data_IF_527070183547
#
_entry.id   IF_527070183547
#
_cell.length_a   1.000
_cell.length_b   1.000
_cell.length_c   1.000
_cell.angle_alpha   90.00
_cell.angle_beta   90.00
_cell.angle_gamma   90.00
#
_symmetry.space_group_name_H-M   'P 1'
#
loop_
_entity.id
_entity.type
_entity.pdbx_description
1 polymer ?
#
# COMPACT_ATOMS: atom_id res chain seq x y z
N UNK A 1 -20.61 -54.36 41.57
CA UNK A 1 -20.99 -52.99 41.82
C UNK A 1 -19.88 -52.52 42.81
N UNK A 2 -19.10 -51.43 42.02
CA UNK A 2 -19.67 -50.38 40.97
C UNK A 2 -17.72 -50.01 40.52
N UNK A 3 -17.41 -49.64 39.16
CA UNK A 3 -16.42 -49.28 38.56
C UNK A 3 -16.47 -47.75 38.86
N UNK A 4 -15.38 -47.36 39.44
CA UNK A 4 -15.43 -45.90 39.07
C UNK A 4 -14.72 -45.29 38.15
N UNK A 5 -15.70 -44.49 37.21
CA UNK A 5 -15.17 -43.84 35.71
C UNK A 5 -14.51 -42.84 36.25
N UNK A 6 -13.29 -42.75 35.69
CA UNK A 6 -12.28 -41.39 35.21
C UNK A 6 -12.81 -41.02 34.11
N UNK A 7 -13.74 -39.87 34.37
CA UNK A 7 -14.17 -38.85 33.53
C UNK A 7 -13.03 -37.75 33.04
N UNK A 8 -12.15 -38.09 32.88
CA UNK A 8 -11.38 -37.47 31.93
C UNK A 8 -12.17 -36.54 30.75
N UNK A 9 -12.63 -35.12 31.43
CA UNK A 9 -13.47 -34.09 30.40
C UNK A 9 -11.97 -33.98 29.57
N UNK A 10 -12.31 -34.18 28.63
CA UNK A 10 -11.58 -33.85 27.08
C UNK A 10 -11.98 -31.83 27.13
N UNK A 11 -11.10 -31.16 27.29
CA UNK A 11 -11.73 -29.79 27.29
C UNK A 11 -11.27 -29.74 25.71
N UNK A 12 -12.34 -29.45 24.85
CA UNK A 12 -12.51 -29.12 23.68
C UNK A 12 -11.44 -27.71 23.52
N UNK A 13 -10.52 -27.82 22.56
CA UNK A 13 -9.99 -26.20 22.02
C UNK A 13 -10.54 -24.95 22.46
N UNK A 14 -9.73 -24.25 23.70
CA UNK A 14 -11.12 -23.50 23.84
C UNK A 14 -11.35 -22.23 22.81
N UNK A 15 -12.44 -22.11 21.91
CA UNK A 15 -13.10 -21.20 21.60
C UNK A 15 -12.15 -19.99 21.49
N UNK A 16 -11.29 -19.86 20.52
CA UNK A 16 -10.91 -18.16 20.88
C UNK A 16 -11.51 -17.00 21.55
N UNK A 17 -11.82 -16.70 22.34
CA UNK A 17 -12.71 -15.51 22.76
C UNK A 17 -12.42 -14.52 21.58
N UNK A 18 -13.68 -14.17 21.20
CA UNK A 18 -13.72 -12.84 20.59
C UNK A 18 -13.26 -11.57 20.98
N UNK A 19 -12.51 -11.48 22.03
CA UNK A 19 -11.51 -10.01 22.47
C UNK A 19 -10.66 -10.11 21.94
N UNK A 20 -10.26 -11.57 22.38
CA UNK A 20 -8.77 -11.73 21.49
C UNK A 20 -8.17 -11.94 20.10
N UNK A 21 -9.34 -11.28 19.36
CA UNK A 21 -9.14 -10.89 18.12
C UNK A 21 -9.00 -9.71 18.07
N UNK A 22 -9.23 -8.55 18.58
CA UNK A 22 -9.60 -7.13 18.40
C UNK A 22 -7.49 -7.08 17.91
N UNK A 23 -6.98 -7.20 18.46
CA UNK A 23 -5.25 -6.84 17.85
C UNK A 23 -6.04 -6.65 16.30
N UNK A 24 -6.35 -8.12 15.91
CA UNK A 24 -5.98 -8.30 14.32
C UNK A 24 -7.09 -7.70 13.99
N UNK A 25 -8.26 -7.03 14.04
CA UNK A 25 -9.54 -6.57 13.69
C UNK A 25 -8.80 -4.68 13.90
N UNK A 26 -7.93 -4.43 14.87
CA UNK A 26 -7.26 -2.83 14.43
C UNK A 26 -6.68 -2.93 13.72
N UNK A 27 -5.50 -3.77 13.49
CA UNK A 27 -4.59 -4.00 12.13
C UNK A 27 -5.96 -3.91 10.74
N UNK A 28 -6.84 -4.78 10.41
CA UNK A 28 -7.68 -4.73 9.70
C UNK A 28 -8.12 -3.28 9.20
N UNK A 29 -8.61 -2.43 10.94
CA UNK A 29 -9.26 -1.06 9.97
C UNK A 29 -7.84 -0.37 9.98
N UNK A 30 -6.57 -0.32 10.45
CA UNK A 30 -5.42 0.02 9.76
C UNK A 30 -4.86 -0.18 8.29
N UNK A 31 -4.80 -1.04 8.02
CA UNK A 31 -5.32 -1.74 6.48
C UNK A 31 -6.49 -0.25 5.75
N UNK A 32 -7.43 -0.77 6.06
CA UNK A 32 -8.56 0.03 5.53
C UNK A 32 -8.35 1.01 5.49
N UNK A 33 -7.70 2.22 6.62
CA UNK A 33 -7.46 3.35 6.54
C UNK A 33 -6.34 3.67 5.83
N UNK A 34 -5.25 3.09 5.71
CA UNK A 34 -3.74 2.94 4.92
C UNK A 34 -4.30 2.98 3.09
N UNK A 35 -5.42 1.70 3.04
CA UNK A 35 -6.54 2.07 1.54
C UNK A 35 -6.73 3.11 1.55
N UNK A 36 -7.31 4.08 2.30
CA UNK A 36 -8.40 5.24 1.31
C UNK A 36 -7.16 6.19 1.20
N UNK A 37 -5.87 6.49 2.38
CA UNK A 37 -5.00 7.59 2.67
C UNK A 37 -4.62 7.19 0.85
N UNK A 38 -4.16 6.01 0.26
CA UNK A 38 -3.58 5.94 -1.10
C UNK A 38 -4.58 6.04 -1.87
N UNK A 39 -5.86 6.37 -1.79
CA UNK A 39 -7.13 6.47 -2.66
C UNK A 39 -7.19 8.28 -2.63
N UNK A 40 -7.10 8.65 -1.40
CA UNK A 40 -6.69 9.92 -1.21
C UNK A 40 -5.74 10.71 -2.51
N UNK A 41 -4.47 10.00 -1.83
CA UNK A 41 -3.41 10.20 -2.58
C UNK A 41 -3.13 10.30 -4.13
N UNK A 42 -4.09 9.75 -4.42
CA UNK A 42 -4.09 9.23 -6.41
C UNK A 42 -5.07 10.40 -6.72
N UNK A 43 -6.37 10.46 -5.67
CA UNK A 43 -7.26 11.61 -6.49
C UNK A 43 -6.88 12.96 -5.92
N UNK A 44 -5.80 13.58 -4.83
CA UNK A 44 -5.19 14.69 -4.37
C UNK A 44 -4.07 14.79 -5.53
N UNK A 45 -3.15 13.67 -5.98
CA UNK A 45 -2.23 14.11 -7.21
C UNK A 45 -2.75 14.59 -8.48
N UNK A 46 -3.71 14.08 -8.92
CA UNK A 46 -4.40 14.33 -10.02
C UNK A 46 -5.29 16.06 -10.19
N UNK A 47 -5.61 16.29 -8.73
CA UNK A 47 -6.40 17.60 -8.70
C UNK A 47 -5.20 18.34 -9.03
N UNK A 48 -3.85 17.95 -7.83
CA UNK A 48 -2.49 19.13 -7.63
C UNK A 48 -1.97 19.36 -9.15
N UNK A 49 -1.39 18.21 -9.69
CA UNK A 49 -1.21 18.41 -11.18
C UNK A 49 -2.37 18.97 -12.07
N UNK A 50 -3.42 18.84 -12.26
CA UNK A 50 -4.59 19.49 -12.60
C UNK A 50 -3.90 21.09 -12.60
N UNK A 51 -4.12 21.68 -11.43
CA UNK A 51 -4.01 23.26 -10.54
C UNK A 51 -2.54 23.60 -11.47
N UNK A 52 -1.41 22.67 -11.54
CA UNK A 52 -0.24 23.00 -11.76
C UNK A 52 -0.05 23.38 -13.07
N UNK A 53 -0.93 22.72 -13.93
CA UNK A 53 -0.88 22.39 -15.67
C UNK A 53 -1.65 23.80 -15.81
N UNK A 54 -2.62 24.36 -15.41
CA UNK A 54 -3.97 25.58 -15.32
C UNK A 54 -2.94 26.51 -15.14
N UNK A 55 -1.93 26.72 -14.27
CA UNK A 55 -0.89 27.68 -13.93
C UNK A 55 0.24 28.20 -14.62
N UNK A 56 0.33 27.01 -15.61
CA UNK A 56 1.50 26.98 -16.40
C UNK A 56 1.02 27.55 -18.01
N UNK A 57 -0.11 27.31 -17.85
CA UNK A 57 -0.92 27.47 -19.53
C UNK A 57 -1.59 28.96 -19.61
N UNK A 58 -1.79 29.25 -17.88
CA UNK A 58 -2.19 30.59 -17.83
C UNK A 58 -1.17 31.68 -17.72
N UNK A 59 0.09 31.30 -17.53
CA UNK A 59 1.25 31.86 -17.79
C UNK A 59 1.98 31.93 -19.23
N UNK A 60 2.10 31.18 -19.89
CA UNK A 60 2.17 30.89 -21.31
C UNK A 60 1.79 32.21 -22.14
N UNK A 61 0.48 31.97 -21.95
CA UNK A 61 -0.54 33.00 -22.35
C UNK A 61 -0.78 34.05 -22.49
N UNK A 62 -0.39 34.50 -21.19
CA UNK A 62 0.18 36.38 -20.68
C UNK A 62 1.16 36.37 -21.36
N UNK A 63 2.67 35.21 -21.79
CA UNK A 63 3.70 35.22 -22.20
C UNK A 63 3.03 35.84 -23.87
N UNK A 64 2.49 35.09 -24.54
CA UNK A 64 1.86 35.06 -25.67
C UNK A 64 1.40 36.25 -26.64
N UNK A 65 0.30 36.73 -25.25
CA UNK A 65 -0.54 38.05 -25.52
C UNK A 65 0.56 39.35 -25.50
N UNK A 66 1.79 39.05 -24.79
CA UNK A 66 2.74 40.31 -25.11
C UNK A 66 3.66 40.36 -26.41
N UNK A 67 3.30 39.48 -27.22
CA UNK A 67 4.78 38.43 -28.33
C UNK A 67 3.46 38.71 -29.06
N UNK A 68 2.28 39.43 -30.15
CA UNK A 68 1.08 39.38 -31.03
C UNK A 68 0.59 37.99 -31.45
N UNK A 69 -0.67 38.56 -31.61
CA UNK A 69 -1.87 37.32 -30.73
C UNK A 69 -2.00 36.40 -32.54
N UNK A 70 -1.42 34.98 -32.40
CA UNK A 70 -1.25 33.80 -32.77
C UNK A 70 -2.46 33.26 -32.34
N UNK A 71 -3.43 33.09 -32.88
CA UNK A 71 -4.62 32.52 -32.90
C UNK A 71 -4.89 31.33 -32.78
N UNK A 72 -4.31 30.28 -31.59
CA UNK A 72 -4.61 28.72 -31.48
C UNK A 72 -5.50 28.32 -30.06
N UNK A 73 -6.72 27.93 -30.76
CA UNK A 73 -7.98 27.75 -29.69
C UNK A 73 -7.54 26.79 -29.22
N UNK A 74 -6.73 27.08 -27.96
CA UNK A 74 -6.60 25.56 -27.03
C UNK A 74 -8.25 25.20 -26.02
N UNK A 75 -8.10 23.76 -27.03
CA UNK A 75 -8.95 23.04 -26.25
C UNK A 75 -8.80 23.45 -24.48
N UNK A 76 -9.95 23.58 -23.71
CA UNK A 76 -9.58 23.30 -22.01
C UNK A 76 -9.41 22.28 -21.47
N UNK A 77 -8.44 22.10 -21.24
CA UNK A 77 -7.58 21.09 -20.38
C UNK A 77 -8.85 20.28 -19.08
N UNK A 78 -9.78 19.24 -19.98
CA UNK A 78 -10.31 18.46 -19.16
C UNK A 78 -9.43 17.56 -18.31
N UNK A 79 -9.93 17.68 -17.08
CA UNK A 79 -9.62 16.84 -15.63
C UNK A 79 -9.57 15.51 -16.20
N UNK A 80 -10.32 14.72 -17.06
CA UNK A 80 -9.97 13.36 -17.30
C UNK A 80 -8.56 13.06 -18.33
N UNK A 81 -8.35 14.08 -19.06
CA UNK A 81 -7.28 14.11 -19.57
C UNK A 81 -6.41 14.30 -18.83
N UNK A 82 -6.00 14.40 -18.00
CA UNK A 82 -4.89 14.97 -17.17
C UNK A 82 -4.84 13.45 -15.70
N UNK A 83 -5.87 12.98 -15.30
CA UNK A 83 -5.90 11.54 -14.88
C UNK A 83 -5.64 10.24 -15.60
N UNK A 84 -5.99 10.26 -17.39
CA UNK A 84 -5.79 8.96 -18.03
C UNK A 84 -4.75 9.31 -19.41
N UNK A 85 -4.22 10.63 -19.85
CA UNK A 85 -3.87 10.63 -20.63
C UNK A 85 -2.16 10.49 -20.20
N UNK A 86 -1.65 8.83 -20.73
CA UNK A 86 -0.48 8.86 -20.86
C UNK A 86 0.71 9.51 -21.24
N UNK A 87 1.07 10.97 -21.02
CA UNK A 87 1.30 11.59 -21.60
C UNK A 87 3.11 11.57 -20.85
N UNK A 88 3.97 11.14 -21.29
CA UNK A 88 5.33 10.73 -20.86
C UNK A 88 6.21 11.83 -19.70
N UNK A 89 5.60 12.67 -19.68
CA UNK A 89 6.19 14.19 -18.99
C UNK A 89 5.64 14.81 -17.87
N UNK A 90 4.46 14.03 -17.41
CA UNK A 90 3.73 15.57 -16.36
C UNK A 90 3.25 14.43 -15.27
N UNK A 91 3.92 13.04 -15.53
CA UNK A 91 2.89 11.77 -14.43
C UNK A 91 3.76 10.82 -13.54
N UNK A 92 4.76 11.59 -12.99
CA UNK A 92 5.99 10.90 -11.50
C UNK A 92 4.79 10.46 -10.64
N UNK A 93 4.64 11.79 -10.11
CA UNK A 93 3.84 12.03 -8.87
C UNK A 93 2.23 10.38 -9.28
N UNK A 94 1.23 10.63 -10.34
CA UNK A 94 -0.18 10.06 -10.58
C UNK A 94 0.74 8.78 -10.79
N UNK A 95 1.90 8.42 -11.43
CA UNK A 95 2.59 7.02 -11.18
C UNK A 95 2.70 6.53 -10.24
N UNK A 96 3.67 7.22 -9.34
CA UNK A 96 3.84 6.80 -8.15
C UNK A 96 2.28 6.49 -7.11
N UNK A 97 1.52 7.04 -7.40
CA UNK A 97 0.49 6.99 -6.03
C UNK A 97 -0.57 5.48 -6.72
N UNK A 98 -0.39 5.25 -8.38
CA UNK A 98 -1.16 4.03 -9.28
C UNK A 98 -0.30 3.08 -9.16
N UNK A 99 0.97 2.99 -8.83
CA UNK A 99 1.77 2.30 -8.46
C UNK A 99 1.39 1.63 -7.02
N UNK A 100 1.42 2.75 -6.18
CA UNK A 100 1.23 2.07 -4.82
C UNK A 100 -0.17 1.74 -3.99
N UNK A 101 -1.17 2.06 -5.08
CA UNK A 101 -2.73 1.27 -4.95
C UNK A 101 -2.68 0.06 -5.30
N UNK A 102 -2.42 -0.08 -6.69
CA UNK A 102 -1.98 -1.28 -7.28
C UNK A 102 -1.02 -2.58 -6.52
N UNK A 103 -0.10 -1.61 -5.95
CA UNK A 103 0.91 -3.07 -5.35
C UNK A 103 0.38 -2.91 -3.92
N UNK A 104 -0.53 -2.26 -3.38
CA UNK A 104 -0.96 -3.02 -1.98
C UNK A 104 -2.22 -3.80 -2.50
N UNK A 105 -3.31 -3.36 -3.33
CA UNK A 105 -4.26 -4.14 -3.58
C UNK A 105 -4.16 -6.02 -4.44
N UNK A 106 -2.35 -6.33 -4.79
CA UNK A 106 -1.62 -7.06 -5.42
C UNK A 106 -1.37 -7.96 -4.25
N UNK A 107 -1.03 -7.47 -3.17
CA UNK A 107 -0.12 -7.89 -2.15
C UNK A 107 -1.94 -8.12 -0.75
N UNK A 108 -3.04 -7.30 -0.91
CA UNK A 108 -3.88 -7.55 -0.16
C UNK A 108 -4.75 -8.80 0.26
N UNK A 109 -4.63 -9.90 -1.02
CA UNK A 109 -5.78 -11.01 -0.80
C UNK A 109 -4.94 -11.71 -0.13
N UNK A 110 -3.14 -12.59 -0.55
CA UNK A 110 -2.10 -13.16 0.57
C UNK A 110 -2.22 -12.69 1.79
N UNK A 111 -1.82 -11.53 2.04
CA UNK A 111 -2.16 -10.59 3.75
C UNK A 111 -3.08 -10.59 4.43
N UNK A 112 -4.34 -10.48 3.98
CA UNK A 112 -5.48 -10.45 4.56
C UNK A 112 -5.84 -11.97 5.01
N UNK A 113 -5.80 -13.09 3.89
CA UNK A 113 -6.18 -14.53 4.26
C UNK A 113 -5.19 -14.96 5.10
N UNK A 114 -3.73 -14.59 5.14
CA UNK A 114 -2.56 -15.17 6.23
C UNK A 114 -2.69 -14.57 7.23
N UNK A 115 -3.08 -13.45 7.66
CA UNK A 115 -3.51 -12.40 8.73
C UNK A 115 -4.58 -13.43 9.69
N UNK A 116 -5.63 -13.50 8.82
CA UNK A 116 -6.83 -14.18 9.67
C UNK A 116 -6.85 -15.45 10.30
N UNK A 117 -6.09 -16.09 9.10
CA UNK A 117 -5.71 -17.79 9.23
C UNK A 117 -4.84 -17.47 10.57
N UNK A 118 -3.69 -17.05 10.37
CA UNK A 118 -2.85 -17.19 11.43
C UNK A 118 -3.09 -16.60 12.93
N UNK A 119 -4.23 -15.47 12.78
CA UNK A 119 -4.55 -15.10 14.22
C UNK A 119 -5.93 -16.16 14.63
N UNK A 120 -6.59 -16.89 13.63
CA UNK A 120 -7.12 -18.12 14.37
C UNK A 120 -6.61 -19.50 14.76
N UNK A 121 -5.33 -19.79 14.00
CA UNK A 121 -5.25 -20.97 14.19
C UNK A 121 -3.43 -21.15 15.01
N UNK A 122 -3.12 -19.87 15.38
CA UNK A 122 -2.22 -20.08 15.82
C UNK A 122 -1.43 -18.59 17.07
N UNK A 123 -2.15 -17.59 16.84
CA UNK A 123 -2.02 -16.12 18.03
C UNK A 123 -2.31 -15.08 17.12
N UNK A 124 -3.40 -14.67 17.91
CA UNK A 124 -3.71 -13.49 17.48
C UNK A 124 -3.03 -11.93 17.23
N UNK A 125 -1.81 -11.97 18.41
CA UNK A 125 -0.83 -10.91 18.81
C UNK A 125 0.19 -11.18 17.82
N UNK A 126 0.45 -12.71 17.80
CA UNK A 126 1.64 -12.65 16.55
C UNK A 126 1.21 -12.29 15.39
N UNK A 127 -0.14 -12.80 14.83
CA UNK A 127 -0.68 -11.95 13.83
C UNK A 127 -0.36 -10.71 13.46
N UNK A 128 -0.74 -9.93 14.67
CA UNK A 128 -1.63 -8.65 14.65
C UNK A 128 0.16 -7.82 14.60
N UNK A 129 1.42 -8.41 15.04
CA UNK A 129 2.79 -7.67 15.17
C UNK A 129 2.90 -7.60 13.67
N UNK A 130 2.74 -8.89 12.74
CA UNK A 130 3.22 -9.22 11.86
C UNK A 130 2.37 -8.14 10.78
N UNK A 131 1.26 -8.15 11.38
CA UNK A 131 0.29 -7.03 10.26
C UNK A 131 1.07 -5.76 10.37
N UNK A 132 1.11 -5.60 11.87
CA UNK A 132 1.34 -3.71 11.49
C UNK A 132 2.75 -3.30 10.89
N UNK A 133 4.21 -4.51 10.74
CA UNK A 133 5.04 -4.90 10.59
C UNK A 133 4.67 -4.61 8.70
N UNK A 134 4.34 -5.38 8.45
CA UNK A 134 3.70 -5.34 6.69
C UNK A 134 2.95 -3.66 6.28
N UNK A 135 1.89 -3.22 7.43
CA UNK A 135 1.36 -1.87 6.94
C UNK A 135 2.48 -0.55 7.13
N UNK A 136 3.25 -1.11 7.92
CA UNK A 136 4.21 0.46 8.10
C UNK A 136 5.40 -0.01 6.78
N UNK A 137 5.70 -0.77 5.95
CA UNK A 137 6.27 -1.45 5.04
C UNK A 137 5.42 -0.75 3.92
N UNK A 138 4.11 -1.06 3.82
CA UNK A 138 3.28 -0.55 2.73
C UNK A 138 3.42 0.93 2.71
N UNK A 139 3.22 1.51 3.63
CA UNK A 139 3.03 3.05 3.83
C UNK A 139 4.73 3.76 3.59
N UNK A 140 5.47 3.50 3.65
CA UNK A 140 6.91 3.60 3.38
C UNK A 140 6.72 3.37 1.76
N UNK A 141 6.30 2.48 1.04
CA UNK A 141 6.36 2.25 -0.28
C UNK A 141 5.92 3.43 -1.60
N UNK A 142 5.04 4.42 -1.37
CA UNK A 142 5.39 5.37 -1.81
C UNK A 142 6.10 6.72 -1.72
N UNK A 143 6.87 6.42 -0.80
CA UNK A 143 7.85 7.15 -0.25
C UNK A 143 9.15 6.88 -1.26
N UNK A 144 9.19 5.56 -1.16
CA UNK A 144 10.42 5.04 -1.83
C UNK A 144 10.25 5.17 -3.45
N UNK A 145 9.44 4.81 -4.09
CA UNK A 145 8.85 4.81 -5.46
C UNK A 145 9.25 6.55 -5.53
N UNK A 146 8.54 7.40 -4.56
CA UNK A 146 8.86 8.72 -4.81
C UNK A 146 10.27 9.60 -5.28
N UNK A 147 11.04 8.97 -6.44
CA UNK A 147 12.56 8.99 -6.53
C UNK A 147 12.82 9.97 -7.29
N UNK A 148 12.60 11.46 -7.47
CA UNK A 148 12.78 12.62 -7.85
C UNK A 148 14.12 13.10 -7.18
N UNK A 149 13.76 12.93 -5.65
CA UNK A 149 14.34 13.85 -4.99
C UNK A 149 15.59 13.04 -4.18
N UNK A 150 16.12 11.88 -4.37
CA UNK A 150 17.09 11.25 -3.83
C UNK A 150 18.42 11.68 -4.14
N UNK A 151 19.05 12.31 -2.78
CA UNK A 151 20.42 12.43 -2.83
C UNK A 151 21.37 11.59 -3.46
N UNK A 152 22.82 12.03 -4.66
CA UNK A 152 22.94 11.41 -5.70
C UNK A 152 24.01 10.13 -4.96
N UNK A 153 24.42 10.04 -3.49
CA UNK A 153 25.03 8.72 -2.83
C UNK A 153 23.97 7.65 -3.10
N UNK A 154 22.70 7.88 -2.66
CA UNK A 154 21.44 6.91 -2.62
C UNK A 154 21.44 6.46 -3.84
N UNK A 155 21.83 7.20 -5.12
CA UNK A 155 21.68 6.68 -6.52
C UNK A 155 23.12 5.87 -6.28
N UNK A 156 23.87 5.89 -6.21
CA UNK A 156 25.43 5.74 -6.64
C UNK A 156 25.26 4.02 -5.68
N UNK A 157 24.75 4.25 -4.56
CA UNK A 157 24.65 2.83 -3.96
C UNK A 157 23.41 1.93 -4.29
N UNK A 158 22.11 2.82 -4.81
CA UNK A 158 21.36 1.32 -5.67
C UNK A 158 22.00 0.97 -6.71
N UNK A 159 22.58 1.64 -7.78
CA UNK A 159 23.48 1.01 -8.67
C UNK A 159 24.70 0.43 -9.08
N UNK A 160 25.10 0.30 -7.72
CA UNK A 160 26.25 -0.82 -6.91
C UNK A 160 25.98 -1.94 -6.51
N UNK A 161 24.34 -1.39 -5.56
CA UNK A 161 23.64 -3.22 -5.11
C UNK A 161 22.98 -4.05 -6.49
N UNK A 162 22.20 -2.93 -7.32
CA UNK A 162 21.85 -3.59 -8.29
C UNK A 162 20.24 -4.18 -7.76
N UNK A 163 20.10 -3.39 -6.46
CA UNK A 163 18.65 -3.31 -5.80
C UNK A 163 17.80 -2.59 -5.93
N UNK A 164 16.32 -2.26 -6.11
CA UNK A 164 15.31 -1.52 -6.41
C UNK A 164 15.69 -1.19 -5.07
N UNK A 165 15.53 0.75 -4.39
CA UNK A 165 14.41 0.77 -3.02
C UNK A 165 13.31 -0.14 -2.45
N UNK A 166 12.35 -0.31 -3.50
CA UNK A 166 11.26 -0.89 -3.33
C UNK A 166 11.13 -2.44 -3.09
N UNK A 167 12.31 -3.17 -3.48
CA UNK A 167 13.04 -4.52 -3.50
C UNK A 167 12.82 -4.38 -1.62
N UNK A 168 13.76 -3.39 -1.05
CA UNK A 168 13.71 -3.29 0.58
C UNK A 168 12.55 -3.27 1.33
N UNK A 169 11.33 -2.91 0.84
CA UNK A 169 10.13 -2.53 1.16
C UNK A 169 9.27 -3.93 0.74
N UNK A 170 9.53 -4.38 -0.13
CA UNK A 170 8.74 -5.49 -0.64
C UNK A 170 9.70 -7.12 -0.38
N UNK A 171 10.57 -7.05 -0.51
CA UNK A 171 11.00 -8.30 0.55
C UNK A 171 10.65 -8.87 1.94
N UNK A 172 10.61 -8.17 2.55
CA UNK A 172 10.00 -8.16 4.21
C UNK A 172 9.33 -8.48 4.18
N UNK A 173 7.84 -7.41 2.97
CA UNK A 173 6.75 -7.72 2.90
C UNK A 173 6.36 -9.27 2.75
N UNK A 174 6.67 -9.51 1.88
CA UNK A 174 6.68 -11.02 1.62
C UNK A 174 7.07 -12.13 2.66
N UNK A 175 8.38 -11.54 3.07
CA UNK A 175 8.66 -12.51 4.12
C UNK A 175 7.54 -12.83 5.14
N UNK A 176 7.09 -11.44 5.64
CA UNK A 176 5.61 -11.26 6.70
C UNK A 176 4.47 -12.05 6.09
N UNK A 177 4.78 -12.01 4.95
CA UNK A 177 3.14 -12.56 4.39
C UNK A 177 3.22 -14.30 4.39
N UNK A 178 4.50 -14.78 3.95
CA UNK A 178 5.12 -16.40 3.94
C UNK A 178 5.15 -16.70 5.61
N UNK A 179 5.61 -15.66 6.34
CA UNK A 179 5.46 -16.17 8.07
C UNK A 179 4.26 -16.56 8.50
N UNK A 180 2.78 -15.59 7.91
CA UNK A 180 1.77 -15.86 8.14
C UNK A 180 1.47 -16.86 8.01
N UNK A 181 1.29 -17.31 6.56
CA UNK A 181 0.51 -18.38 5.51
C UNK A 181 1.00 -19.82 6.56
N UNK A 182 2.73 -19.80 6.04
CA UNK A 182 3.14 -20.75 6.66
C UNK A 182 2.47 -20.80 8.11
N UNK A 183 3.01 -20.13 8.69
CA UNK A 183 2.70 -20.51 10.95
C UNK A 183 1.27 -21.28 10.35
N UNK A 184 0.34 -20.62 9.53
CA UNK A 184 -1.36 -20.62 9.58
C UNK A 184 -1.55 -22.34 9.23
N UNK A 185 -0.21 -22.63 8.12
CA UNK A 185 -0.37 -23.94 7.58
C UNK A 185 0.17 -25.11 8.37
N UNK A 186 1.05 -24.99 9.29
CA UNK A 186 1.42 -25.81 10.14
C UNK A 186 0.83 -26.08 11.13
N UNK A 187 0.15 -25.09 11.82
CA UNK A 187 -1.03 -25.27 12.83
C UNK A 187 -2.36 -26.18 12.54
N UNK A 188 -2.73 -26.16 11.13
CA UNK A 188 -3.40 -26.83 9.98
C UNK A 188 -3.26 -28.22 9.78
N UNK A 189 -1.90 -28.48 10.15
CA UNK A 189 -1.20 -30.40 9.79
C UNK A 189 -0.97 -30.72 10.96
#
# INVERSE_FOLDING_TARGET
VSPGRGGGTATLPACIEMQQLWPVVIVTIGWSALYFCFLQGQSASAFWIHKRLRREAGKKQDLSDRREPTHHGGRPLEFASVKYSGRANTSGLIFVMDRSVGNMLEQTPPFLLGLWLHALFVSPTAAATYGWVWLLLRASYPVAFAHPSMPRALWGLQRSLGISWVSFITWPSYAVVWNLLYGAARACW
#
